data_IF_723005137009
#
_entry.id   IF_723005137009
#
_cell.length_a   1.000
_cell.length_b   1.000
_cell.length_c   1.000
_cell.angle_alpha   90.00
_cell.angle_beta   90.00
_cell.angle_gamma   90.00
#
_symmetry.space_group_name_H-M   'P 1'
#
loop_
_entity.id
_entity.type
_entity.pdbx_description
1 polymer ?
#
# COMPACT_ATOMS: atom_id res chain seq x y z
N UNK A 1 8.70 23.04 -14.56
CA UNK A 1 8.57 21.61 -15.06
C UNK A 1 7.50 21.32 -13.90
N UNK A 2 6.37 21.16 -14.25
CA UNK A 2 4.89 20.54 -13.16
C UNK A 2 4.96 19.21 -14.23
N UNK A 3 5.19 17.89 -14.06
CA UNK A 3 5.12 16.61 -14.74
C UNK A 3 4.35 15.41 -13.67
N UNK A 4 3.42 15.70 -13.22
CA UNK A 4 2.58 14.38 -12.74
C UNK A 4 1.05 14.82 -12.87
N UNK A 5 0.74 14.74 -13.94
CA UNK A 5 -1.11 14.40 -14.00
C UNK A 5 -1.30 12.80 -13.95
N UNK A 6 -1.43 12.87 -12.71
CA UNK A 6 -1.15 10.68 -13.09
C UNK A 6 -3.19 10.87 -13.41
N UNK A 7 -3.29 10.69 -14.48
CA UNK A 7 -4.84 10.41 -14.89
C UNK A 7 -4.93 9.19 -14.42
N UNK A 8 -5.62 9.01 -13.72
CA UNK A 8 -6.62 7.96 -13.33
C UNK A 8 -8.00 7.81 -13.87
N UNK A 9 -7.76 7.47 -14.90
CA UNK A 9 -9.22 7.04 -15.59
C UNK A 9 -9.12 6.54 -16.52
N UNK A 10 -9.16 4.69 -16.29
CA UNK A 10 -9.17 4.11 -17.75
C UNK A 10 -8.94 2.82 -17.43
N UNK A 11 -9.59 2.07 -16.58
CA UNK A 11 -9.84 0.54 -16.69
C UNK A 11 -10.97 -0.29 -15.80
N UNK A 12 -12.12 -0.86 -16.29
CA UNK A 12 -13.17 -1.55 -15.92
C UNK A 12 -13.01 -2.13 -15.01
N UNK A 13 -14.52 -1.71 -14.12
CA UNK A 13 -14.87 -1.75 -12.66
C UNK A 13 -14.44 -2.89 -12.05
N UNK A 14 -13.52 -3.90 -12.06
CA UNK A 14 -13.34 -4.82 -11.13
C UNK A 14 -12.91 -4.18 -9.46
N UNK A 15 -13.51 -3.29 -9.48
CA UNK A 15 -13.82 -2.50 -7.88
C UNK A 15 -12.57 -2.81 -7.13
N UNK A 16 -11.28 -2.13 -7.46
CA UNK A 16 -10.18 -2.23 -6.79
C UNK A 16 -10.01 -3.48 -5.61
N UNK A 17 -10.41 -4.65 -6.38
CA UNK A 17 -10.75 -6.10 -5.10
C UNK A 17 -10.02 -5.87 -4.46
N UNK A 18 -10.02 -5.98 -2.98
CA UNK A 18 -9.57 -6.07 -1.79
C UNK A 18 -7.70 -7.38 -2.45
N UNK A 19 -7.57 -8.33 -3.40
CA UNK A 19 -6.40 -9.16 -3.60
C UNK A 19 -5.91 -8.07 -3.99
N UNK A 20 -6.22 -6.90 -5.68
CA UNK A 20 -5.29 -6.20 -6.29
C UNK A 20 -4.83 -5.38 -5.46
N UNK A 21 -5.52 -5.01 -4.36
CA UNK A 21 -4.94 -3.49 -2.86
C UNK A 21 -4.11 -4.25 -2.58
N UNK A 22 -4.00 -5.72 -1.97
CA UNK A 22 -3.12 -6.29 -1.51
C UNK A 22 -1.83 -6.38 -2.03
N UNK A 23 -1.76 -6.86 -3.30
CA UNK A 23 -0.74 -7.15 -4.71
C UNK A 23 -0.18 -6.40 -4.59
N UNK A 24 -0.69 -4.73 -4.57
CA UNK A 24 -0.17 -3.47 -5.09
C UNK A 24 0.88 -3.07 -3.77
N UNK A 25 -0.11 -3.33 -2.98
CA UNK A 25 0.69 -2.96 -1.43
C UNK A 25 1.68 -3.98 -0.96
N UNK A 26 1.62 -5.18 -1.34
CA UNK A 26 2.97 -5.86 -1.10
C UNK A 26 4.23 -5.30 -2.08
N UNK A 27 3.69 -5.32 -3.34
CA UNK A 27 4.96 -4.54 -4.29
C UNK A 27 5.51 -3.76 -3.80
N UNK A 28 4.80 -2.54 -2.92
CA UNK A 28 5.05 -1.31 -2.66
C UNK A 28 6.22 -1.41 -0.91
N UNK A 29 5.85 -2.42 -0.28
CA UNK A 29 6.33 -3.05 0.73
C UNK A 29 7.32 -3.33 0.12
N UNK A 30 8.04 -4.01 -0.60
CA UNK A 30 8.96 -4.95 -0.93
C UNK A 30 10.09 -4.00 -2.25
N UNK A 31 9.46 -3.25 -2.73
CA UNK A 31 10.27 -1.98 -3.52
C UNK A 31 11.45 -1.22 -2.20
N UNK A 32 10.79 -0.98 -1.12
CA UNK A 32 11.48 0.20 -0.10
C UNK A 32 12.51 -1.24 0.49
N UNK A 33 13.79 -0.66 0.92
CA UNK A 33 14.52 -1.32 1.58
C UNK A 33 14.70 -0.93 2.94
N UNK A 34 13.49 0.22 3.39
CA UNK A 34 13.13 0.20 4.75
C UNK A 34 11.73 0.00 5.02
N UNK A 35 11.63 -0.42 6.40
CA UNK A 35 9.88 -0.90 7.15
C UNK A 35 9.09 0.83 7.00
N UNK A 36 8.68 0.76 6.32
CA UNK A 36 7.66 2.36 6.15
C UNK A 36 6.67 2.02 7.68
N UNK A 37 6.62 3.81 7.89
CA UNK A 37 5.94 4.09 8.90
C UNK A 37 3.90 4.21 8.55
N UNK A 38 3.70 4.33 9.56
CA UNK A 38 2.23 4.22 9.70
C UNK A 38 1.49 5.37 8.94
N UNK A 39 2.13 6.71 9.14
CA UNK A 39 2.00 8.16 8.14
C UNK A 39 2.01 7.85 6.66
N UNK A 40 3.56 7.22 6.12
CA UNK A 40 3.98 7.17 4.82
C UNK A 40 2.55 6.16 4.77
N UNK A 41 2.28 5.08 5.25
CA UNK A 41 0.99 4.24 4.77
C UNK A 41 -0.07 4.83 4.06
N UNK A 42 -0.58 5.77 5.32
CA UNK A 42 -1.81 6.51 5.34
C UNK A 42 -1.77 7.80 4.13
N UNK A 43 -0.65 8.29 3.82
CA UNK A 43 -0.31 9.31 3.04
C UNK A 43 -0.64 8.91 1.55
N UNK A 44 0.26 7.49 0.94
CA UNK A 44 0.35 7.31 -0.01
C UNK A 44 -1.06 6.15 -0.64
N UNK A 45 -2.05 6.09 0.31
CA UNK A 45 -2.68 4.86 0.28
C UNK A 45 -4.31 5.51 0.66
N UNK A 46 -4.23 6.94 1.12
CA UNK A 46 -5.41 7.52 1.80
C UNK A 46 -6.37 6.85 3.23
N UNK A 47 -5.27 5.83 3.26
CA UNK A 47 -5.86 4.70 4.59
C UNK A 47 -5.94 5.37 6.06
N UNK A 48 -7.36 5.31 7.04
CA UNK A 48 -6.86 5.11 7.97
C UNK A 48 -5.70 4.63 8.62
N UNK A 49 -5.36 5.30 10.28
CA UNK A 49 -4.03 4.55 10.75
C UNK A 49 -4.22 3.16 11.58
N UNK A 50 -5.56 3.31 11.95
CA UNK A 50 -5.98 2.07 12.08
C UNK A 50 -6.28 0.49 11.51
N UNK A 51 -6.58 1.49 9.94
CA UNK A 51 -6.45 0.10 8.62
C UNK A 51 -4.44 0.29 8.02
N UNK A 52 -3.68 1.18 8.39
CA UNK A 52 -2.44 1.12 8.37
C UNK A 52 -1.73 0.21 9.43
N UNK A 53 -2.12 0.09 10.54
CA UNK A 53 -1.77 -0.39 11.29
C UNK A 53 -1.82 -2.24 11.14
N UNK A 54 -3.25 -2.63 10.93
CA UNK A 54 -3.77 -3.56 10.23
C UNK A 54 -2.83 -4.12 9.34
N UNK A 55 -2.90 -3.53 8.58
CA UNK A 55 -1.77 -4.14 7.11
C UNK A 55 0.01 -4.14 7.38
N UNK A 56 0.26 -3.14 8.61
CA UNK A 56 1.41 -3.37 8.98
C UNK A 56 1.42 -4.83 9.42
N UNK A 57 1.01 -5.19 10.62
CA UNK A 57 0.71 -6.16 11.01
C UNK A 57 0.62 -7.52 10.29
N UNK A 58 -0.16 -7.51 9.70
CA UNK A 58 -0.30 -8.79 8.46
C UNK A 58 0.54 -8.97 7.54
N UNK A 59 1.46 -7.70 6.77
CA UNK A 59 2.42 -7.83 6.04
C UNK A 59 3.68 -8.62 7.28
N UNK A 60 4.07 -8.69 8.32
CA UNK A 60 4.97 -8.70 9.17
C UNK A 60 4.42 -10.04 9.14
N UNK A 61 3.47 -10.47 9.83
CA UNK A 61 3.06 -12.13 10.07
C UNK A 61 3.66 -12.63 8.46
N UNK A 62 2.76 -12.28 7.62
CA UNK A 62 3.37 -12.76 5.97
C UNK A 62 4.35 -13.51 5.75
N UNK A 63 5.03 -11.89 6.00
CA UNK A 63 6.84 -12.21 5.65
C UNK A 63 7.78 -12.48 6.81
N UNK A 64 7.38 -13.04 7.72
CA UNK A 64 8.11 -13.63 8.91
C UNK A 64 9.09 -13.18 9.80
N UNK A 65 8.45 -11.78 10.35
CA UNK A 65 8.91 -10.87 10.32
C UNK A 65 10.12 -10.99 11.87
N UNK A 66 11.46 -10.93 11.51
CA UNK A 66 12.37 -11.34 12.48
C UNK A 66 12.64 -9.46 12.78
N UNK A 67 12.99 -9.60 14.15
CA UNK A 67 12.44 -8.14 14.92
C UNK A 67 13.01 -6.77 14.47
#
# INVERSE_FOLDING_TARGET
MSTYKRTWLGECPGLQSQIEFALRFTRWMQARRKKPTAEEMMEQWGMSRATAYRYKAAYRDATGGDA
#
